data_IF_050623230981
#
_entry.id   IF_050623230981
#
_cell.length_a   1.000
_cell.length_b   1.000
_cell.length_c   1.000
_cell.angle_alpha   90.00
_cell.angle_beta   90.00
_cell.angle_gamma   90.00
#
_symmetry.space_group_name_H-M   'P 1'
#
loop_
_entity.id
_entity.type
_entity.pdbx_description
1 polymer ?
#
# COMPACT_ATOMS: atom_id res chain seq x y z
N UNK A 1 -36.50 -7.67 -20.23
CA UNK A 1 -35.36 -7.55 -21.01
C UNK A 1 -35.06 -5.46 -20.82
N UNK A 2 -35.82 -4.91 -20.89
CA UNK A 2 -35.44 -2.96 -20.67
C UNK A 2 -34.96 -2.87 -19.14
N UNK A 3 -35.57 -3.64 -18.22
CA UNK A 3 -35.58 -3.34 -16.98
C UNK A 3 -34.12 -4.00 -16.36
N UNK A 4 -33.57 -5.26 -16.74
CA UNK A 4 -32.44 -5.45 -16.44
C UNK A 4 -31.17 -5.14 -17.25
N UNK A 5 -31.39 -4.25 -18.09
CA UNK A 5 -30.45 -2.85 -19.20
C UNK A 5 -30.48 -1.99 -18.34
N UNK A 6 -31.36 -1.43 -17.91
CA UNK A 6 -31.56 -0.09 -17.64
C UNK A 6 -31.20 -0.23 -16.11
N UNK A 7 -31.49 -1.35 -15.26
CA UNK A 7 -30.64 -2.00 -13.87
C UNK A 7 -28.95 -1.87 -13.97
N UNK A 8 -28.61 -2.15 -14.95
CA UNK A 8 -27.14 -2.92 -15.56
C UNK A 8 -26.23 -1.55 -15.66
N UNK A 9 -26.95 -0.47 -16.54
CA UNK A 9 -26.76 0.77 -16.85
C UNK A 9 -26.67 1.87 -15.44
N UNK A 10 -27.54 1.75 -14.66
CA UNK A 10 -27.13 2.24 -13.38
C UNK A 10 -26.57 1.91 -12.70
N UNK A 11 -25.30 0.67 -12.79
CA UNK A 11 -24.25 0.30 -12.11
C UNK A 11 -22.87 1.18 -12.17
N UNK A 12 -22.10 2.04 -11.08
CA UNK A 12 -21.68 3.30 -11.11
C UNK A 12 -20.17 2.95 -12.02
N UNK A 13 -19.88 3.05 -12.88
CA UNK A 13 -18.40 2.72 -13.37
C UNK A 13 -17.23 2.88 -12.20
N UNK A 14 -17.23 1.92 -11.82
CA UNK A 14 -15.94 1.80 -10.92
C UNK A 14 -14.59 3.02 -11.42
N UNK A 15 -14.22 2.68 -12.97
CA UNK A 15 -13.59 3.44 -13.52
C UNK A 15 -13.61 4.12 -13.62
N UNK A 16 -14.82 5.35 -14.17
CA UNK A 16 -15.31 6.79 -14.12
C UNK A 16 -15.46 7.00 -12.81
N UNK A 17 -15.83 6.79 -11.59
CA UNK A 17 -15.65 7.00 -10.35
C UNK A 17 -13.94 7.23 -10.11
N UNK A 18 -13.14 6.38 -10.23
CA UNK A 18 -11.90 6.74 -10.34
C UNK A 18 -10.99 7.85 -10.91
N UNK A 19 -11.66 7.56 -12.31
CA UNK A 19 -10.90 8.91 -13.35
C UNK A 19 -11.62 10.22 -12.64
N UNK A 20 -12.68 10.82 -12.11
CA UNK A 20 -13.85 11.62 -11.67
C UNK A 20 -12.07 11.86 -10.13
N UNK A 21 -12.10 10.74 -9.27
CA UNK A 21 -11.57 11.21 -8.19
C UNK A 21 -10.36 11.52 -8.53
N UNK A 22 -9.73 10.90 -9.30
CA UNK A 22 -8.49 11.80 -9.87
C UNK A 22 -8.53 13.26 -10.46
N UNK A 23 -9.14 13.26 -11.14
CA UNK A 23 -9.29 14.91 -11.77
C UNK A 23 -9.38 15.86 -10.65
N UNK A 24 -9.94 15.88 -9.26
CA UNK A 24 -10.10 16.56 -8.21
C UNK A 24 -8.95 16.77 -7.57
N UNK A 25 -8.19 16.24 -7.91
CA UNK A 25 -6.62 16.18 -7.10
C UNK A 25 -5.29 16.71 -7.72
N UNK A 26 -4.99 17.92 -7.45
CA UNK A 26 -3.48 18.23 -7.53
C UNK A 26 -2.68 17.42 -7.81
N UNK A 27 -2.36 17.62 -9.07
CA UNK A 27 -0.89 16.45 -9.67
C UNK A 27 0.42 16.35 -8.50
N UNK A 28 0.40 18.19 -7.61
CA UNK A 28 1.83 18.50 -6.98
C UNK A 28 1.16 17.72 -5.68
N UNK A 29 0.91 16.70 -5.51
CA UNK A 29 0.44 16.69 -3.99
C UNK A 29 0.96 15.16 -3.64
N UNK A 30 1.40 14.69 -2.49
CA UNK A 30 1.96 13.26 -2.34
C UNK A 30 0.40 12.28 -1.03
N UNK A 31 0.43 11.33 -1.29
CA UNK A 31 -0.40 10.53 -0.46
C UNK A 31 0.61 10.40 0.86
N UNK A 32 -0.50 10.58 2.52
CA UNK A 32 0.26 10.67 3.06
C UNK A 32 -0.36 9.36 4.43
N UNK A 33 0.49 8.57 4.60
CA UNK A 33 -0.68 7.32 5.18
C UNK A 33 0.33 7.30 7.10
N UNK A 34 -0.35 7.73 8.01
CA UNK A 34 0.27 7.68 9.49
C UNK A 34 -0.06 6.64 10.13
N UNK A 35 1.10 6.49 11.50
CA UNK A 35 0.95 5.45 12.06
C UNK A 35 -1.26 4.93 12.70
N UNK A 36 -1.06 6.07 12.84
CA UNK A 36 -2.88 6.01 13.53
C UNK A 36 -3.53 5.36 12.30
N UNK A 37 -3.16 4.52 11.49
CA UNK A 37 -3.93 4.57 10.06
C UNK A 37 -4.84 5.71 9.69
N UNK A 38 -4.29 6.93 9.75
CA UNK A 38 -5.18 8.08 8.63
C UNK A 38 -4.50 8.28 6.97
N UNK A 39 -5.31 8.43 6.59
CA UNK A 39 -5.15 8.62 4.69
C UNK A 39 -5.57 9.68 4.24
N UNK A 40 -4.12 10.63 4.27
CA UNK A 40 -4.53 11.91 3.81
C UNK A 40 -4.02 12.28 2.49
N UNK A 41 -4.67 12.95 0.95
CA UNK A 41 -4.03 13.53 0.26
C UNK A 41 -3.39 15.19 0.37
N UNK A 42 -2.10 15.64 0.25
CA UNK A 42 -1.81 16.39 0.91
C UNK A 42 -0.90 17.11 -0.25
N UNK A 43 -0.96 18.78 -0.61
CA UNK A 43 -0.13 19.48 -1.45
C UNK A 43 1.38 19.34 -1.15
N UNK A 44 2.17 18.99 -1.99
CA UNK A 44 3.48 18.87 -1.47
C UNK A 44 4.37 20.53 -1.11
N UNK A 45 3.89 21.43 -1.49
CA UNK A 45 4.17 22.72 -0.49
C UNK A 45 3.85 22.83 1.30
N UNK A 46 2.81 21.48 1.47
CA UNK A 46 2.28 22.15 2.22
C UNK A 46 3.13 20.74 3.41
N UNK A 47 3.95 19.75 2.86
CA UNK A 47 4.87 19.01 3.39
C UNK A 47 5.71 19.11 3.82
N UNK A 48 6.68 20.07 2.72
CA UNK A 48 8.02 20.52 2.73
C UNK A 48 7.60 21.84 3.97
N UNK A 49 6.82 22.36 3.84
CA UNK A 49 6.39 23.12 5.09
C UNK A 49 6.46 23.03 6.97
N UNK A 50 6.03 21.55 6.52
CA UNK A 50 5.69 20.82 7.90
C UNK A 50 7.46 20.20 7.91
N UNK A 51 7.74 19.57 7.16
CA UNK A 51 9.26 19.31 7.57
C UNK A 51 10.17 20.19 8.24
N UNK A 52 9.80 21.87 7.05
CA UNK A 52 10.75 22.48 7.77
C UNK A 52 10.43 23.29 9.79
N UNK A 53 9.18 23.06 9.66
CA UNK A 53 8.93 23.24 10.99
C UNK A 53 8.88 21.97 11.90
N UNK A 54 9.51 21.14 11.65
CA UNK A 54 9.67 19.56 12.70
C UNK A 54 11.00 19.15 13.54
N UNK A 55 11.84 20.80 12.92
CA UNK A 55 13.29 21.06 13.71
C UNK A 55 12.76 21.41 15.15
N UNK A 56 11.05 21.97 15.56
CA UNK A 56 10.98 22.73 16.24
C UNK A 56 9.83 22.07 17.35
N UNK A 57 9.14 20.71 16.65
CA UNK A 57 8.29 20.17 17.48
C UNK A 57 8.62 19.04 18.56
N UNK A 58 8.35 18.68 19.70
CA UNK A 58 8.29 18.04 21.04
C UNK A 58 8.03 16.65 20.15
N UNK A 59 9.17 15.75 20.12
CA UNK A 59 9.04 14.42 19.61
C UNK A 59 7.24 13.62 20.02
N UNK A 60 7.02 13.74 21.08
CA UNK A 60 5.88 13.33 20.92
C UNK A 60 4.23 14.10 20.43
N UNK A 61 4.81 15.07 19.95
CA UNK A 61 3.62 15.66 18.56
C UNK A 61 3.59 14.69 17.35
N UNK A 62 4.38 14.20 17.27
CA UNK A 62 4.91 14.08 15.73
C UNK A 62 4.27 12.57 15.66
N UNK A 63 3.39 12.23 14.84
CA UNK A 63 2.93 11.02 14.58
C UNK A 63 3.29 10.27 13.52
N UNK A 64 4.17 9.25 13.49
CA UNK A 64 4.98 8.65 12.87
C UNK A 64 4.23 8.23 11.73
N UNK A 65 5.07 8.76 10.42
CA UNK A 65 4.41 8.19 9.30
C UNK A 65 5.08 6.93 8.41
N UNK A 66 3.99 6.22 7.63
CA UNK A 66 4.63 4.57 7.28
C UNK A 66 4.56 4.74 6.17
N UNK A 67 3.87 5.95 4.96
CA UNK A 67 4.01 5.94 3.97
C UNK A 67 4.38 7.71 3.32
N UNK A 68 5.22 8.21 2.63
CA UNK A 68 4.74 9.63 1.60
C UNK A 68 5.15 9.33 0.22
N UNK A 69 4.14 9.54 -0.43
CA UNK A 69 4.56 9.15 -1.99
C UNK A 69 3.62 10.21 -2.90
N UNK A 70 4.37 10.37 -4.12
CA UNK A 70 3.95 11.44 -4.90
C UNK A 70 2.79 10.85 -5.75
N UNK A 71 1.37 11.10 -6.28
CA UNK A 71 0.59 11.01 -6.61
C UNK A 71 0.83 11.66 -8.20
N UNK A 72 1.82 12.27 -8.42
CA UNK A 72 2.53 11.83 -9.90
C UNK A 72 2.36 10.90 -10.34
N UNK A 73 2.13 10.49 -12.20
CA UNK A 73 2.09 9.32 -12.96
C UNK A 73 0.79 8.57 -11.77
N UNK A 74 -0.04 8.69 -11.02
CA UNK A 74 -0.84 7.34 -10.50
C UNK A 74 -0.10 6.50 -9.98
N UNK A 75 0.56 5.84 -8.79
CA UNK A 75 1.12 5.34 -8.18
C UNK A 75 0.15 4.04 -7.96
N UNK A 76 0.46 3.04 -8.37
CA UNK A 76 -0.48 1.82 -7.62
C UNK A 76 0.60 1.22 -6.33
N UNK A 77 -0.07 1.36 -5.08
CA UNK A 77 0.13 1.57 -3.74
C UNK A 77 -0.30 -0.35 -3.64
N UNK A 78 0.23 -1.31 -3.02
CA UNK A 78 0.12 -2.19 -2.92
C UNK A 78 0.55 -2.61 -1.31
N UNK A 79 -0.62 -3.04 -0.37
CA UNK A 79 -0.96 -2.77 1.11
C UNK A 79 -1.47 -4.45 1.09
N UNK A 80 0.26 -5.03 1.74
CA UNK A 80 0.27 -5.96 2.69
C UNK A 80 -0.17 -6.30 3.88
N UNK A 81 -0.99 -7.30 4.20
CA UNK A 81 -1.15 -7.68 5.38
C UNK A 81 -0.47 -8.69 6.28
N UNK A 82 -0.72 -8.80 7.33
CA UNK A 82 0.24 -10.06 8.25
C UNK A 82 -0.12 -11.35 7.80
N UNK A 83 -1.37 -11.58 7.24
CA UNK A 83 -2.07 -13.05 6.83
C UNK A 83 -1.73 -12.92 5.52
N UNK A 84 -0.81 -12.62 4.56
CA UNK A 84 0.14 -12.98 3.51
C UNK A 84 -0.49 -12.55 2.24
N UNK A 85 -1.81 -11.72 2.71
CA UNK A 85 -2.74 -10.77 1.33
C UNK A 85 -2.07 -10.09 0.92
N UNK A 86 -2.20 -9.62 -0.47
CA UNK A 86 -1.87 -8.35 -0.69
C UNK A 86 -3.14 -7.41 -1.69
N UNK A 87 -3.51 -6.44 -1.80
CA UNK A 87 -4.52 -5.66 -2.65
C UNK A 87 -4.07 -4.06 -2.84
N UNK A 88 -4.42 -3.61 -4.13
CA UNK A 88 -4.04 -1.89 -4.57
C UNK A 88 -4.80 -1.26 -3.73
N UNK A 89 -4.08 0.10 -2.68
CA UNK A 89 -4.64 0.62 -1.91
C UNK A 89 -5.37 1.89 -2.78
N UNK A 90 -6.80 2.10 -2.72
CA UNK A 90 -7.41 2.94 -3.14
C UNK A 90 -7.59 4.60 -2.71
N UNK A 91 -6.41 5.14 -3.00
CA UNK A 91 -5.60 6.18 -2.14
C UNK A 91 -6.20 7.27 -3.00
N UNK A 92 -6.53 7.28 -4.39
CA UNK A 92 -7.16 8.44 -5.31
C UNK A 92 -8.70 8.77 -4.57
N UNK A 93 -9.57 8.48 -3.71
CA UNK A 93 -10.67 8.19 -2.91
C UNK A 93 -10.50 9.15 -1.59
N UNK A 94 -9.36 9.16 -1.45
CA UNK A 94 -8.73 9.69 0.37
C UNK A 94 -8.97 11.30 -0.22
N UNK A 95 -8.86 11.80 -1.10
CA UNK A 95 -8.89 13.49 -1.32
C UNK A 95 -9.96 13.66 -1.42
N UNK A 96 -10.93 13.00 -1.63
CA UNK A 96 -12.63 13.35 -1.48
C UNK A 96 -13.14 13.62 -0.39
N UNK A 97 -12.24 12.64 0.64
CA UNK A 97 -12.73 12.45 2.67
C UNK A 97 -12.07 11.81 2.77
N UNK A 98 -10.92 12.67 3.31
CA UNK A 98 -10.05 12.39 4.53
C UNK A 98 -10.47 10.81 5.27
N UNK A 99 -9.81 10.09 5.41
CA UNK A 99 -10.77 9.20 6.23
C UNK A 99 -9.48 7.83 7.17
N UNK A 100 -10.01 6.78 7.77
CA UNK A 100 -8.91 6.06 8.50
C UNK A 100 -8.80 4.46 6.86
N UNK A 101 -7.61 4.35 7.08
CA UNK A 101 -7.36 3.47 5.96
C UNK A 101 -8.34 2.10 5.51
N UNK A 102 -8.71 1.56 6.38
CA UNK A 102 -9.66 0.30 6.19
C UNK A 102 -11.05 0.55 4.88
N UNK A 103 -10.92 2.10 5.12
CA UNK A 103 -12.32 2.79 4.02
C UNK A 103 -11.77 2.97 2.41
N UNK A 104 -9.97 2.70 2.58
CA UNK A 104 -9.41 2.81 1.15
C UNK A 104 -8.83 1.45 1.07
N UNK A 105 -8.87 0.21 1.40
CA UNK A 105 -8.66 -1.01 0.97
C UNK A 105 -9.60 -2.00 0.36
N UNK A 106 -9.40 -2.77 -0.89
CA UNK A 106 -9.67 -3.40 -1.40
C UNK A 106 -10.37 -4.71 -0.44
N UNK A 107 -11.40 -5.11 -0.89
CA UNK A 107 -12.52 -6.49 -0.66
C UNK A 107 -11.39 -7.40 0.14
N UNK A 108 -11.48 -7.69 1.49
CA UNK A 108 -11.09 -9.06 1.69
C UNK A 108 -9.37 -8.21 2.83
N UNK A 109 -9.20 -7.16 3.10
CA UNK A 109 -7.94 -6.77 3.39
C UNK A 109 -8.58 -5.73 4.56
N UNK A 110 -10.19 -5.61 4.53
CA UNK A 110 -10.62 -4.02 5.41
C UNK A 110 -10.73 -4.82 7.35
N UNK A 111 -10.39 -5.87 7.44
CA UNK A 111 -10.05 -5.96 8.88
C UNK A 111 -8.80 -6.87 9.07
N UNK A 112 -8.15 -6.38 8.00
CA UNK A 112 -6.65 -6.79 8.67
C UNK A 112 -5.39 -6.08 8.60
N UNK A 113 -4.40 -6.65 9.28
CA UNK A 113 -3.73 -5.73 9.87
C UNK A 113 -2.65 -5.43 8.64
N UNK A 114 -2.73 -3.86 7.92
CA UNK A 114 -1.31 -3.99 7.27
C UNK A 114 -0.31 -3.39 7.82
N UNK A 115 0.72 -4.38 7.39
CA UNK A 115 2.14 -4.17 7.87
C UNK A 115 2.87 -3.43 6.87
N UNK A 116 3.07 -3.11 5.84
CA UNK A 116 3.66 -2.23 4.41
C UNK A 116 2.47 -1.65 3.56
N UNK A 117 2.93 -0.78 2.98
CA UNK A 117 2.89 -0.20 1.89
C UNK A 117 3.67 -0.19 0.79
N UNK A 118 3.82 -0.83 -0.55
CA UNK A 118 4.74 -0.61 -1.29
C UNK A 118 4.04 -0.01 -2.65
N UNK A 119 4.93 1.22 -2.90
CA UNK A 119 4.94 1.62 -4.14
C UNK A 119 5.14 0.95 -5.60
N UNK A 120 4.18 0.46 -6.22
CA UNK A 120 4.94 -0.89 -7.07
C UNK A 120 5.56 0.22 -8.25
N UNK A 121 6.47 -0.52 -8.82
CA UNK A 121 7.34 0.25 -9.83
C UNK A 121 7.00 -0.06 -11.48
N UNK A 122 7.03 0.65 -12.37
CA UNK A 122 6.44 0.26 -13.83
C UNK A 122 7.29 -0.42 -14.02
N UNK A 123 8.49 -0.61 -13.98
CA UNK A 123 9.29 -1.81 -14.30
C UNK A 123 8.69 -3.34 -13.77
N UNK A 124 8.92 -4.19 -14.72
CA UNK A 124 8.22 -5.34 -14.81
C UNK A 124 9.30 -6.45 -14.06
N UNK A 125 10.42 -6.38 -13.82
CA UNK A 125 11.66 -7.06 -13.13
C UNK A 125 12.04 -7.27 -11.93
N UNK A 126 11.08 -6.85 -11.15
CA UNK A 126 10.96 -6.78 -10.08
C UNK A 126 9.93 -7.76 -9.01
N UNK A 127 10.79 -8.43 -7.75
CA UNK A 127 10.40 -9.44 -6.82
C UNK A 127 9.74 -8.97 -5.82
N UNK A 128 8.80 -9.41 -4.94
CA UNK A 128 8.47 -9.17 -3.47
C UNK A 128 9.37 -10.60 -3.10
N UNK A 129 9.96 -9.88 -1.89
CA UNK A 129 10.51 -10.42 -1.04
C UNK A 129 10.07 -10.59 0.80
N UNK A 130 9.53 -12.04 1.15
CA UNK A 130 8.24 -12.04 1.98
C UNK A 130 9.13 -12.84 3.09
N UNK A 131 9.20 -12.34 4.39
CA UNK A 131 9.39 -13.18 5.42
C UNK A 131 8.49 -13.33 6.56
N UNK A 132 8.13 -14.19 6.72
CA UNK A 132 7.29 -15.04 8.09
C UNK A 132 8.20 -14.95 9.60
N UNK A 133 7.29 -15.27 10.59
CA UNK A 133 7.30 -15.26 11.90
C UNK A 133 8.35 -16.08 12.43
N UNK A 134 7.86 -17.71 11.18
CA UNK A 134 8.98 -18.63 11.51
C UNK A 134 10.68 -18.90 10.68
N UNK A 135 10.94 -17.58 10.02
CA UNK A 135 11.52 -17.23 9.63
C UNK A 135 12.12 -17.82 7.59
N UNK A 136 10.97 -18.27 7.48
CA UNK A 136 10.62 -18.54 6.17
C UNK A 136 11.04 -17.34 5.04
N UNK A 137 11.59 -17.55 4.42
CA UNK A 137 11.81 -16.43 3.13
C UNK A 137 11.40 -17.10 1.83
N UNK A 138 10.53 -16.05 1.14
CA UNK A 138 10.15 -16.42 -0.15
C UNK A 138 9.56 -15.19 -1.18
N UNK A 139 10.02 -14.88 -2.25
CA UNK A 139 10.35 -14.65 -3.03
C UNK A 139 9.39 -14.71 -4.49
N UNK A 140 8.59 -13.79 -4.75
CA UNK A 140 7.41 -13.95 -6.01
C UNK A 140 7.50 -12.77 -6.74
N UNK A 141 7.43 -13.33 -8.00
CA UNK A 141 7.82 -12.22 -9.15
C UNK A 141 6.64 -11.40 -8.91
N UNK A 142 6.24 -10.19 -9.38
CA UNK A 142 5.71 -9.13 -9.47
C UNK A 142 4.57 -9.14 -10.77
N UNK A 143 5.31 -10.39 -11.33
CA UNK A 143 4.40 -10.49 -12.89
C UNK A 143 3.52 -11.70 -12.50
N UNK A 144 3.66 -12.37 -11.32
CA UNK A 144 3.13 -13.64 -10.78
C UNK A 144 1.50 -13.13 -10.04
N UNK A 145 1.40 -11.72 -9.87
CA UNK A 145 0.18 -11.26 -9.37
C UNK A 145 -0.34 -10.11 -9.99
N UNK A 146 -1.57 -11.04 -10.46
CA UNK A 146 -2.69 -11.17 -11.75
C UNK A 146 -3.87 -10.68 -10.82
N UNK A 147 -4.59 -9.74 -11.31
CA UNK A 147 -6.11 -9.27 -10.88
C UNK A 147 -6.37 -8.69 -9.68
N UNK A 148 -5.60 -7.82 -9.17
CA UNK A 148 -5.40 -7.66 -7.25
C UNK A 148 -6.30 -6.11 -7.74
N UNK A 149 -7.03 -5.39 -8.47
CA UNK A 149 -7.06 -4.16 -9.00
C UNK A 149 -8.59 -4.19 -7.56
N UNK A 150 -9.69 -4.88 -7.47
CA UNK A 150 -10.94 -4.83 -6.95
C UNK A 150 -10.79 -5.46 -5.58
N UNK A 151 -9.99 -6.43 -5.63
CA UNK A 151 -9.68 -7.70 -4.28
C UNK A 151 -8.78 -7.99 -3.82
N UNK A 152 -8.69 -8.88 -2.35
CA UNK A 152 -7.05 -8.74 -1.98
C UNK A 152 -7.19 -10.67 -2.78
N UNK A 153 -5.39 -10.74 -2.57
CA UNK A 153 -5.10 -11.90 -3.16
C UNK A 153 -4.58 -12.42 -2.07
N UNK A 154 -4.02 -14.01 -2.11
CA UNK A 154 -3.47 -14.80 -1.01
C UNK A 154 -2.00 -15.20 -2.10
N UNK A 155 -1.03 -14.27 -1.33
CA UNK A 155 0.39 -14.84 -2.43
C UNK A 155 1.32 -15.60 -1.47
N UNK A 156 0.76 -15.69 -0.08
CA UNK A 156 1.43 -16.60 1.23
C UNK A 156 0.63 -17.31 2.38
N UNK A 157 0.24 -18.64 1.80
CA UNK A 157 -0.22 -19.57 3.07
C UNK A 157 0.84 -19.74 4.16
N UNK A 158 -0.12 -18.83 5.24
CA UNK A 158 1.10 -18.96 6.42
C UNK A 158 0.07 -20.42 7.42
N UNK A 159 0.96 -21.04 7.51
CA UNK A 159 0.63 -22.01 9.23
C UNK A 159 -0.29 -21.09 10.27
N UNK A 160 -1.13 -21.83 10.92
CA UNK A 160 -1.84 -21.42 12.28
C UNK A 160 -0.89 -20.73 13.35
N UNK A 161 -0.80 -19.51 13.65
CA UNK A 161 -0.05 -18.86 14.81
C UNK A 161 1.22 -17.99 13.77
N UNK A 162 1.54 -18.57 12.08
CA UNK A 162 2.55 -18.10 11.64
C UNK A 162 1.92 -16.58 10.52
N UNK A 163 2.75 -15.22 11.19
CA UNK A 163 2.43 -13.83 10.69
C UNK A 163 3.71 -13.81 9.44
N UNK A 164 2.89 -12.98 8.32
CA UNK A 164 3.99 -12.32 7.72
C UNK A 164 4.97 -11.14 8.62
N UNK A 165 5.45 -10.68 8.85
CA UNK A 165 6.49 -9.97 9.30
C UNK A 165 7.09 -8.74 8.77
N UNK A 166 7.93 -8.85 7.07
CA UNK A 166 7.97 -7.95 6.40
C UNK A 166 7.76 -8.40 4.87
N UNK A 167 7.68 -7.41 4.02
CA UNK A 167 7.66 -7.60 2.61
C UNK A 167 7.99 -6.49 1.86
N UNK A 168 9.27 -6.72 0.97
CA UNK A 168 10.54 -5.15 0.25
C UNK A 168 10.24 -6.14 -1.06
N UNK A 169 10.22 -4.65 -1.73
CA UNK A 169 10.79 -5.31 -3.46
C UNK A 169 12.21 -5.98 -3.30
N UNK A 170 12.27 -6.52 -4.38
CA UNK A 170 13.56 -7.13 -4.48
C UNK A 170 14.18 -7.07 -6.17
N UNK A 171 15.30 -6.35 -5.96
CA UNK A 171 15.35 -6.18 -7.79
C UNK A 171 16.21 -7.20 -7.87
N UNK A 172 16.62 -7.93 -9.33
CA UNK A 172 17.68 -8.44 -9.39
C UNK A 172 18.70 -7.76 -9.56
N UNK A 173 20.09 -8.83 -8.91
CA UNK A 173 21.47 -8.44 -9.18
C UNK A 173 21.89 -7.65 -7.63
N UNK A 174 20.83 -7.84 -6.42
CA UNK A 174 20.65 -7.34 -4.86
C UNK A 174 20.69 -8.28 -4.19
N UNK A 175 21.44 -7.94 -3.02
CA UNK A 175 21.85 -8.66 -1.92
C UNK A 175 20.23 -8.37 -0.42
N UNK A 176 20.10 -9.19 -0.47
CA UNK A 176 18.85 -8.62 1.01
C UNK A 176 19.43 -9.43 2.41
N UNK A 177 19.51 -8.46 2.81
CA UNK A 177 20.19 -8.70 4.82
C UNK A 177 18.81 -8.55 5.34
N UNK A 178 18.46 -10.40 6.36
CA UNK A 178 17.77 -9.91 7.08
C UNK A 178 18.87 -10.59 8.52
N UNK A 179 18.31 -8.92 9.15
CA UNK A 179 18.98 -9.11 10.86
C UNK A 179 17.42 -9.47 11.60
N UNK A 180 18.11 -10.33 12.43
CA UNK A 180 16.77 -11.32 13.75
C UNK A 180 16.86 -9.90 14.96
N UNK A 181 16.00 -10.30 15.87
CA UNK A 181 15.78 -9.63 17.01
C UNK A 181 17.28 -9.50 17.82
N UNK A 182 17.93 -10.73 17.74
CA UNK A 182 19.67 -10.78 18.36
C UNK A 182 20.65 -10.30 17.84
N UNK A 183 20.48 -9.39 16.58
CA UNK A 183 20.90 -8.82 16.01
C UNK A 183 22.16 -10.22 15.19
N UNK A 184 21.82 -10.96 14.61
CA UNK A 184 22.57 -12.01 13.74
C UNK A 184 21.73 -11.61 12.50
N UNK A 185 22.65 -11.21 11.51
CA UNK A 185 22.19 -10.99 9.90
C UNK A 185 23.04 -12.64 8.99
N UNK A 186 21.66 -12.24 8.39
CA UNK A 186 21.89 -13.51 7.20
C UNK A 186 22.12 -12.60 5.69
N UNK A 187 22.97 -12.67 4.68
CA UNK A 187 22.70 -12.20 3.12
C UNK A 187 21.85 -13.11 2.59
N UNK A 188 21.44 -12.64 1.82
CA UNK A 188 20.50 -13.71 0.85
C UNK A 188 21.20 -13.37 -0.37
N UNK A 189 21.32 -13.62 -1.91
CA UNK A 189 21.64 -13.37 -3.07
C UNK A 189 20.38 -13.43 -3.65
#
# INVERSE_FOLDING_TARGET
>A
ALIAERIANQRPNKELQRINALKQLSTDSEIVIQSNNEIKIIPSITIKKLKLKENNLERKDIIPTKLIWPIKNEPKILAVSELGKIGLLKWEFAGQKPGTLENFLPAGLENERIINFIPLPEKKDISLGLISSDGKFKRISINEITDISNRSTTILKLKSGVKLKSCILCRENSYLYIVSDIGRIIKLK
#
